data_IF_769854558937
#
_entry.id   IF_769854558937
#
_cell.length_a   1.000
_cell.length_b   1.000
_cell.length_c   1.000
_cell.angle_alpha   90.00
_cell.angle_beta   90.00
_cell.angle_gamma   90.00
#
_symmetry.space_group_name_H-M   'P 1'
#
loop_
_entity.id
_entity.type
_entity.pdbx_description
1 polymer ?
#
# COMPACT_ATOMS: atom_id res chain seq x y z
N UNK A 1 14.22 51.67 30.27
CA UNK A 1 14.75 50.42 30.62
C UNK A 1 13.95 49.23 29.68
N UNK A 2 14.05 48.51 28.20
CA UNK A 2 13.86 47.94 27.70
C UNK A 2 14.34 46.30 28.47
N UNK A 3 13.30 45.14 28.34
CA UNK A 3 14.47 44.62 28.67
C UNK A 3 14.64 43.20 27.62
N UNK A 4 15.87 43.08 27.40
CA UNK A 4 16.43 42.20 26.35
C UNK A 4 16.05 40.75 26.68
N UNK A 5 15.06 40.25 25.84
CA UNK A 5 14.66 38.50 25.80
C UNK A 5 15.51 38.06 24.81
N UNK A 6 16.46 37.87 24.65
CA UNK A 6 17.56 37.06 23.99
C UNK A 6 17.26 35.26 24.37
N UNK A 7 15.93 34.83 24.68
CA UNK A 7 16.10 33.42 24.60
C UNK A 7 16.84 32.70 23.82
N UNK A 8 18.12 32.51 23.94
CA UNK A 8 18.81 31.34 22.65
C UNK A 8 17.74 30.07 22.70
N UNK A 9 18.13 29.99 21.20
CA UNK A 9 17.54 28.98 20.46
C UNK A 9 17.85 26.88 21.03
N UNK A 10 19.12 27.46 21.65
CA UNK A 10 19.98 26.30 21.81
C UNK A 10 19.54 25.23 23.85
N UNK A 11 18.46 25.85 24.05
CA UNK A 11 18.05 25.27 25.30
C UNK A 11 16.52 24.49 24.91
N UNK A 12 15.89 24.64 23.70
CA UNK A 12 14.84 23.55 23.18
C UNK A 12 15.08 22.74 22.42
N UNK A 13 16.68 22.39 21.96
CA UNK A 13 17.24 20.94 21.10
C UNK A 13 17.29 19.93 22.79
N UNK A 14 17.76 20.20 23.66
CA UNK A 14 18.59 19.80 24.92
C UNK A 14 17.18 18.69 26.07
N UNK A 15 15.71 18.68 25.66
CA UNK A 15 15.09 18.10 26.44
C UNK A 15 14.42 16.62 25.05
N UNK A 16 14.69 16.67 24.22
CA UNK A 16 14.10 15.43 23.49
C UNK A 16 15.59 14.73 23.12
N UNK A 17 16.60 14.37 24.11
CA UNK A 17 17.60 13.53 23.98
C UNK A 17 17.88 12.91 24.78
N UNK A 18 16.77 12.59 25.77
CA UNK A 18 16.61 11.65 26.25
C UNK A 18 15.72 10.15 26.46
N UNK A 19 15.25 10.62 25.31
CA UNK A 19 14.26 8.90 24.99
C UNK A 19 14.44 8.42 23.52
N UNK A 20 15.97 8.45 22.90
CA UNK A 20 16.31 7.34 21.47
C UNK A 20 16.88 6.75 22.54
N UNK A 21 16.66 4.99 22.13
CA UNK A 21 17.50 3.70 22.72
C UNK A 21 18.83 4.11 21.87
N UNK A 22 19.59 4.06 22.86
CA UNK A 22 21.29 3.61 22.78
C UNK A 22 21.27 3.17 21.12
N UNK A 23 21.96 3.85 20.48
CA UNK A 23 22.57 3.48 18.91
C UNK A 23 23.02 1.98 18.75
N UNK A 24 21.88 1.31 18.28
CA UNK A 24 22.16 0.52 18.17
C UNK A 24 23.60 0.20 17.35
N UNK A 25 24.17 -0.20 17.49
CA UNK A 25 25.58 -0.59 16.47
C UNK A 25 25.36 -1.45 15.37
N UNK A 26 24.88 -0.73 14.04
CA UNK A 26 24.89 -1.69 13.18
C UNK A 26 25.43 -2.91 13.37
N UNK A 27 24.91 -3.42 13.21
CA UNK A 27 25.95 -5.32 13.15
C UNK A 27 25.84 -5.57 11.82
N UNK A 28 27.84 -5.65 10.90
CA UNK A 28 27.67 -5.85 10.08
C UNK A 28 27.74 -7.02 9.92
N UNK A 29 26.70 -7.51 8.62
CA UNK A 29 26.47 -8.91 8.22
C UNK A 29 27.51 -9.05 7.39
N UNK A 30 28.68 -10.63 7.62
CA UNK A 30 29.13 -11.01 6.95
C UNK A 30 28.68 -11.17 5.52
N UNK A 31 29.18 -10.48 4.64
CA UNK A 31 28.33 -11.24 2.99
C UNK A 31 28.54 -12.36 2.14
N UNK A 32 29.39 -13.51 3.31
CA UNK A 32 29.18 -14.72 2.90
C UNK A 32 27.58 -15.25 3.54
N UNK A 33 27.52 -14.83 5.02
CA UNK A 33 26.55 -14.85 5.72
C UNK A 33 25.24 -14.93 5.39
N UNK A 34 25.26 -13.46 4.30
CA UNK A 34 23.98 -13.08 3.99
C UNK A 34 23.72 -13.73 2.76
N UNK A 35 24.75 -14.09 1.51
CA UNK A 35 24.33 -14.63 0.67
C UNK A 35 23.99 -16.57 0.64
N UNK A 36 24.76 -16.97 2.03
CA UNK A 36 24.21 -18.26 2.25
C UNK A 36 22.32 -18.60 2.84
N UNK A 37 21.91 -17.28 3.38
CA UNK A 37 21.33 -17.11 4.22
C UNK A 37 20.19 -16.78 2.65
N UNK A 38 20.23 -16.14 1.86
CA UNK A 38 20.05 -15.62 0.55
C UNK A 38 19.26 -16.74 -0.21
N UNK A 39 20.60 -17.94 -0.47
CA UNK A 39 20.19 -19.12 -1.01
C UNK A 39 19.12 -19.94 -0.52
N UNK A 40 19.45 -19.96 0.98
CA UNK A 40 18.31 -20.95 1.78
C UNK A 40 17.40 -20.61 2.20
N UNK A 41 16.59 -19.36 1.86
CA UNK A 41 15.44 -18.90 1.81
C UNK A 41 15.41 -19.04 0.11
N UNK A 42 15.97 -19.14 -0.77
CA UNK A 42 15.32 -18.99 -2.06
C UNK A 42 15.09 -20.36 -2.34
N UNK A 43 15.62 -21.62 -2.38
CA UNK A 43 15.17 -22.77 -2.00
C UNK A 43 13.93 -23.68 -1.24
N UNK A 44 13.60 -22.48 -0.66
CA UNK A 44 12.74 -22.97 0.52
C UNK A 44 12.81 -23.90 1.42
N UNK A 45 14.09 -24.29 1.95
CA UNK A 45 14.40 -25.09 2.71
C UNK A 45 14.36 -24.78 4.35
N UNK A 46 13.31 -24.44 5.03
CA UNK A 46 12.82 -24.06 6.32
C UNK A 46 13.51 -24.79 7.34
N UNK A 47 13.90 -25.85 7.16
CA UNK A 47 14.38 -26.76 8.17
C UNK A 47 15.80 -26.66 8.30
N UNK A 48 16.33 -26.25 7.07
CA UNK A 48 17.89 -26.00 6.75
C UNK A 48 18.27 -24.92 7.27
N UNK A 49 17.42 -24.19 7.51
CA UNK A 49 17.37 -22.33 7.59
C UNK A 49 17.52 -22.55 8.91
N UNK A 50 16.36 -23.14 9.73
CA UNK A 50 16.26 -23.31 10.77
C UNK A 50 17.48 -23.39 11.77
N UNK A 51 18.02 -24.43 11.38
CA UNK A 51 19.56 -25.32 12.00
C UNK A 51 21.01 -24.27 11.28
N UNK A 52 20.23 -23.61 10.40
CA UNK A 52 22.02 -22.41 9.70
C UNK A 52 21.76 -21.34 10.89
N UNK A 53 20.29 -20.44 11.05
CA UNK A 53 20.29 -19.55 11.68
C UNK A 53 20.42 -20.00 13.03
N UNK A 54 20.26 -21.40 13.41
CA UNK A 54 20.72 -21.78 14.92
C UNK A 54 22.34 -21.48 15.24
N UNK A 55 22.95 -21.72 14.26
CA UNK A 55 24.69 -21.40 14.45
C UNK A 55 25.15 -20.23 14.30
N UNK A 56 24.25 -19.48 14.18
CA UNK A 56 24.89 -17.72 14.43
C UNK A 56 24.64 -17.39 15.41
N UNK A 57 25.27 -16.32 15.79
CA UNK A 57 25.32 -15.28 16.81
C UNK A 57 24.21 -14.50 16.79
N UNK A 58 23.09 -14.16 18.24
CA UNK A 58 21.71 -14.07 18.67
C UNK A 58 21.84 -12.51 17.43
N UNK A 59 23.22 -11.69 18.14
CA UNK A 59 23.38 -10.37 16.83
C UNK A 59 22.99 -10.47 15.37
N UNK A 60 23.51 -11.30 15.52
CA UNK A 60 23.70 -11.37 13.43
C UNK A 60 22.54 -12.22 12.91
N UNK A 61 21.98 -13.29 13.31
CA UNK A 61 20.64 -13.64 13.53
C UNK A 61 19.22 -12.35 13.00
N UNK A 62 19.37 -11.90 14.55
CA UNK A 62 18.65 -10.21 14.57
C UNK A 62 18.81 -9.00 13.60
N UNK A 63 20.02 -9.17 12.81
CA UNK A 63 19.84 -8.36 12.04
C UNK A 63 20.24 -9.15 10.56
N UNK A 64 20.07 -10.57 10.11
CA UNK A 64 19.53 -10.91 9.19
C UNK A 64 17.61 -10.91 8.86
N UNK A 65 17.36 -11.31 9.81
CA UNK A 65 15.82 -11.12 9.91
C UNK A 65 15.68 -9.76 9.84
N UNK A 66 16.24 -8.61 10.61
CA UNK A 66 15.83 -7.74 10.20
C UNK A 66 15.94 -7.28 8.93
N UNK A 67 16.89 -7.43 8.11
CA UNK A 67 17.07 -7.07 6.96
C UNK A 67 16.03 -7.33 6.00
N UNK A 68 15.79 -8.52 5.98
CA UNK A 68 14.61 -9.76 5.59
C UNK A 68 13.76 -9.09 5.62
N UNK A 69 12.83 -8.64 6.97
CA UNK A 69 11.72 -7.74 6.65
C UNK A 69 11.96 -6.16 6.39
N UNK A 70 13.04 -5.86 5.95
CA UNK A 70 13.11 -4.36 5.72
C UNK A 70 13.38 -4.65 4.06
N UNK A 71 13.87 -5.78 3.18
CA UNK A 71 13.66 -6.47 1.86
C UNK A 71 11.90 -6.00 1.76
N UNK A 72 11.49 -7.07 2.34
CA UNK A 72 9.87 -7.49 2.07
C UNK A 72 8.50 -5.94 2.51
N UNK A 73 9.84 -5.01 3.62
CA UNK A 73 8.88 -3.80 3.42
C UNK A 73 9.42 -3.18 2.36
N UNK A 74 7.75 -2.82 1.51
CA UNK A 74 7.98 -1.98 0.73
C UNK A 74 8.29 -0.59 1.63
N UNK A 75 8.85 0.96 0.71
CA UNK A 75 9.22 1.64 1.35
C UNK A 75 7.86 2.27 2.34
N UNK A 76 7.77 2.02 4.06
CA UNK A 76 6.86 2.76 4.89
C UNK A 76 7.41 4.43 4.22
N UNK A 77 6.87 4.99 4.02
CA UNK A 77 6.63 6.82 4.07
C UNK A 77 6.11 6.65 5.48
N UNK A 78 7.26 6.41 6.55
CA UNK A 78 6.57 7.12 7.48
C UNK A 78 6.23 8.21 7.52
N UNK A 79 4.70 8.99 8.24
CA UNK A 79 4.10 9.97 8.45
C UNK A 79 3.27 9.43 9.71
N UNK A 80 3.71 9.56 11.16
CA UNK A 80 3.47 9.02 12.15
C UNK A 80 1.79 8.63 12.44
N UNK A 81 1.02 7.29 12.29
CA UNK A 81 -0.11 7.42 12.76
C UNK A 81 0.31 5.74 13.28
N UNK A 82 0.00 5.44 14.56
CA UNK A 82 0.33 4.07 14.93
C UNK A 82 -0.87 2.94 13.95
N UNK A 83 0.09 1.60 13.46
CA UNK A 83 -0.41 1.20 12.94
C UNK A 83 -1.76 0.02 13.68
N UNK A 84 -2.69 0.40 13.00
CA UNK A 84 -3.93 -0.29 13.63
C UNK A 84 -3.72 -1.58 13.22
N UNK A 85 -4.05 -2.63 13.99
CA UNK A 85 -3.32 -3.97 13.84
C UNK A 85 -5.06 -4.79 12.97
N UNK A 86 -5.55 -4.05 12.31
CA UNK A 86 -6.36 -4.22 10.91
C UNK A 86 -5.92 -4.26 9.72
N UNK A 87 -4.37 -4.01 9.68
CA UNK A 87 -4.70 -3.12 7.97
C UNK A 87 -4.59 -4.82 7.37
N UNK A 88 -5.74 -5.02 6.90
CA UNK A 88 -5.87 -6.13 6.07
C UNK A 88 -5.14 -5.79 4.87
N UNK A 89 -4.28 -6.66 4.11
CA UNK A 89 -3.76 -6.48 2.72
C UNK A 89 -4.61 -6.18 1.22
N UNK A 90 -3.89 -5.18 0.46
CA UNK A 90 -4.64 -5.30 -0.49
C UNK A 90 -4.37 -5.65 -1.91
N UNK A 91 -3.40 -6.51 -1.74
CA UNK A 91 -2.72 -6.83 -2.67
C UNK A 91 -1.16 -7.92 -2.21
N UNK A 92 -0.79 -9.13 -3.10
CA UNK A 92 0.88 -9.24 -2.31
C UNK A 92 2.02 -8.10 -2.02
N UNK A 93 1.53 -6.89 -2.98
CA UNK A 93 2.88 -6.19 -2.64
C UNK A 93 2.58 -5.00 -2.75
N UNK A 94 1.29 -4.50 -2.50
CA UNK A 94 0.27 -3.36 -2.27
C UNK A 94 -0.20 -2.78 -1.17
N UNK A 95 0.13 -1.47 -0.86
CA UNK A 95 0.04 -0.51 0.19
C UNK A 95 -1.38 0.37 0.06
N UNK A 96 -2.07 0.93 0.93
CA UNK A 96 -2.81 2.09 0.86
C UNK A 96 -2.90 2.75 2.06
N UNK A 97 -2.61 4.21 1.80
CA UNK A 97 -3.25 5.55 2.50
C UNK A 97 -4.53 5.86 2.45
N UNK A 98 -5.52 6.47 2.89
CA UNK A 98 -5.96 7.26 2.83
C UNK A 98 -5.94 8.48 3.63
N UNK A 99 -5.92 10.12 3.18
CA UNK A 99 -5.23 11.09 3.59
C UNK A 99 -6.71 11.69 4.41
N UNK A 100 -6.37 12.62 4.88
CA UNK A 100 -7.22 13.54 5.81
C UNK A 100 -8.28 14.46 4.61
N UNK A 101 -8.10 14.45 3.24
CA UNK A 101 -8.48 15.00 2.34
C UNK A 101 -9.68 14.24 1.60
N UNK A 102 -9.51 12.81 2.06
CA UNK A 102 -10.49 12.31 1.16
C UNK A 102 -9.51 10.93 0.18
N UNK A 103 -8.26 11.52 -0.16
CA UNK A 103 -7.64 10.84 -0.81
C UNK A 103 -7.20 9.34 -0.75
N UNK A 104 -7.61 8.72 -1.28
CA UNK A 104 -7.16 7.03 -0.87
C UNK A 104 -5.70 6.83 -2.12
N UNK A 105 -4.71 6.70 -1.65
CA UNK A 105 -3.32 6.16 -2.63
C UNK A 105 -3.52 4.82 -2.61
N UNK A 106 -3.38 3.63 -3.37
CA UNK A 106 -2.61 2.68 -3.59
C UNK A 106 -1.08 2.35 -4.46
N UNK A 107 -0.64 1.90 -3.47
CA UNK A 107 1.21 2.20 -3.83
C UNK A 107 1.65 0.94 -4.06
N UNK A 108 2.61 0.01 -4.48
CA UNK A 108 3.31 -1.17 -4.98
C UNK A 108 3.00 -1.58 -6.21
N UNK A 109 3.12 -3.01 -6.43
CA UNK A 109 3.11 -3.09 -7.65
C UNK A 109 2.22 -4.86 -7.56
N UNK A 110 1.94 -5.02 -8.93
CA UNK A 110 0.93 -6.19 -8.95
C UNK A 110 -0.57 -6.02 -9.30
N UNK A 111 -1.37 -7.41 -8.48
CA UNK A 111 -2.55 -7.43 -8.66
C UNK A 111 -3.42 -6.71 -7.47
N UNK A 112 -4.46 -6.19 -7.24
CA UNK A 112 -5.57 -6.26 -5.84
C UNK A 112 -6.17 -7.26 -5.87
N UNK A 113 -6.28 -7.88 -4.30
CA UNK A 113 -7.22 -8.67 -4.34
C UNK A 113 -8.67 -8.53 -4.54
N UNK A 114 -9.59 -9.66 -5.14
CA UNK A 114 -11.19 -9.24 -4.95
C UNK A 114 -11.69 -9.61 -3.58
N UNK A 115 -12.68 -8.31 -3.41
CA UNK A 115 -12.75 -8.27 -1.79
C UNK A 115 -14.65 -8.96 -1.96
N UNK A 116 -15.11 -9.33 -1.00
CA UNK A 116 -16.73 -9.67 -0.75
C UNK A 116 -17.40 -8.92 0.58
N UNK A 117 -18.46 -9.34 0.71
CA UNK A 117 -19.34 -8.54 2.07
C UNK A 117 -18.92 -9.69 2.95
N UNK A 118 -18.35 -11.07 3.25
CA UNK A 118 -17.14 -11.30 4.59
C UNK A 118 -15.91 -11.11 4.26
N UNK A 119 -15.55 -10.28 3.33
CA UNK A 119 -13.87 -10.22 3.25
C UNK A 119 -14.09 -8.60 2.34
N UNK A 120 -14.25 -6.97 3.05
CA UNK A 120 -14.59 -6.02 2.30
C UNK A 120 -13.23 -5.36 2.35
N UNK A 121 -13.03 -4.71 1.24
CA UNK A 121 -11.59 -3.96 0.95
C UNK A 121 -11.02 -3.45 2.09
N UNK A 122 -9.75 -3.18 2.98
CA UNK A 122 -9.67 -2.65 3.93
C UNK A 122 -10.33 -0.88 4.64
N UNK A 123 -10.50 -0.37 3.39
CA UNK A 123 -10.91 0.87 3.79
C UNK A 123 -12.30 1.44 3.52
N UNK A 124 -12.84 0.00 3.59
CA UNK A 124 -14.41 -0.25 3.31
C UNK A 124 -15.32 0.82 4.42
N UNK A 125 -14.98 0.71 5.92
CA UNK A 125 -14.93 1.64 7.29
C UNK A 125 -15.32 2.88 6.80
N UNK A 126 -13.89 3.67 5.70
CA UNK A 126 -13.87 4.77 5.77
C UNK A 126 -14.54 5.19 4.40
N UNK A 127 -15.26 4.04 3.19
CA UNK A 127 -15.21 4.71 2.02
C UNK A 127 -16.34 5.61 1.83
N UNK A 128 -17.01 6.51 2.76
CA UNK A 128 -17.71 7.56 2.71
C UNK A 128 -16.89 8.85 2.79
N UNK A 129 -15.94 8.20 2.86
CA UNK A 129 -14.91 9.85 3.63
C UNK A 129 -14.26 9.92 1.79
N UNK A 130 -13.79 8.35 0.79
CA UNK A 130 -13.13 8.58 -0.37
C UNK A 130 -13.68 9.12 -0.93
N UNK A 131 -13.35 10.74 -1.78
CA UNK A 131 -13.17 11.35 -2.83
C UNK A 131 -12.58 11.12 -3.60
N UNK A 132 -11.66 10.87 -4.04
CA UNK A 132 -10.18 10.44 -5.03
C UNK A 132 -10.27 9.20 -4.48
N UNK A 133 -9.44 8.39 -5.61
CA UNK A 133 -8.82 7.32 -5.79
C UNK A 133 -7.35 7.60 -6.49
N UNK A 134 -6.30 7.17 -6.15
CA UNK A 134 -4.96 7.71 -6.91
C UNK A 134 -4.24 6.15 -6.92
N UNK A 135 -4.17 5.15 -7.85
CA UNK A 135 -3.53 4.13 -8.46
C UNK A 135 -1.99 4.34 -8.98
N UNK A 136 -1.01 3.50 -8.02
CA UNK A 136 0.54 3.76 -8.59
C UNK A 136 0.67 3.30 -9.65
N UNK A 137 1.66 3.51 -10.73
CA UNK A 137 1.87 3.14 -11.65
C UNK A 137 2.15 1.51 -11.95
N UNK A 138 2.35 1.23 -10.91
CA UNK A 138 2.75 -0.43 -11.51
C UNK A 138 1.84 -1.71 -10.84
N UNK A 139 0.62 -1.01 -10.56
CA UNK A 139 -0.68 -1.19 -10.29
C UNK A 139 -1.48 -2.24 -11.14
N UNK A 140 -1.35 -3.34 -11.11
CA UNK A 140 -1.62 -4.34 -12.66
C UNK A 140 -3.27 -4.42 -12.69
N UNK A 141 -3.99 -5.11 -11.95
CA UNK A 141 -5.29 -5.10 -11.80
C UNK A 141 -6.03 -4.03 -10.32
N UNK A 142 -7.34 -3.80 -10.85
CA UNK A 142 -8.34 -3.55 -9.58
C UNK A 142 -9.01 -4.90 -9.46
N UNK A 143 -9.36 -5.18 -7.75
CA UNK A 143 -9.96 -5.76 -7.89
C UNK A 143 -11.12 -5.68 -7.56
N UNK A 144 -12.19 -7.29 -7.47
CA UNK A 144 -13.40 -6.80 -7.37
C UNK A 144 -13.72 -6.49 -6.49
N UNK A 145 -15.30 -5.20 -6.36
CA UNK A 145 -15.39 -4.73 -5.11
C UNK A 145 -14.72 -3.87 -3.82
N UNK A 146 -13.58 -3.44 -5.51
CA UNK A 146 -12.59 -2.65 -4.24
C UNK A 146 -12.57 -1.41 -3.88
N UNK A 147 -13.96 -0.60 -4.59
CA UNK A 147 -14.45 1.04 -4.40
C UNK A 147 -15.69 0.52 -4.54
N UNK A 148 -16.56 -0.31 -3.89
CA UNK A 148 -17.86 -0.50 -3.78
C UNK A 148 -18.39 0.24 -2.83
N UNK A 149 -19.65 1.09 -2.79
CA UNK A 149 -20.50 1.87 -2.43
C UNK A 149 -19.34 3.06 -1.65
N UNK A 150 -17.96 3.45 -2.61
CA UNK A 150 -17.45 4.68 -2.01
C UNK A 150 -18.21 5.77 -2.74
N UNK A 151 -19.51 6.14 -2.21
CA UNK A 151 -20.64 7.20 -2.99
C UNK A 151 -19.79 8.47 -3.23
N UNK A 152 -19.06 8.79 -2.33
CA UNK A 152 -18.59 10.48 -2.45
C UNK A 152 -16.89 10.84 -3.14
N UNK A 153 -16.89 9.34 -4.11
CA UNK A 153 -16.02 9.15 -5.48
C UNK A 153 -16.30 9.94 -6.22
N UNK A 154 -15.06 10.86 -6.39
CA UNK A 154 -15.31 11.79 -7.62
C UNK A 154 -14.59 11.44 -8.33
N UNK A 155 -13.30 11.26 -8.21
CA UNK A 155 -12.29 11.18 -9.37
C UNK A 155 -11.69 9.85 -9.13
N UNK A 156 -10.95 9.14 -10.07
CA UNK A 156 -9.98 8.34 -9.86
C UNK A 156 -8.64 8.46 -11.12
N UNK A 157 -7.61 8.37 -10.66
CA UNK A 157 -6.00 8.08 -11.67
C UNK A 157 -6.00 6.75 -11.62
N UNK A 158 -5.74 6.35 -13.06
CA UNK A 158 -5.69 5.02 -13.57
C UNK A 158 -4.27 5.10 -13.74
N UNK A 159 -3.26 4.12 -13.37
CA UNK A 159 -1.87 3.89 -14.10
C UNK A 159 -2.09 3.17 -15.95
N UNK A 160 -0.76 3.89 -16.50
CA UNK A 160 -0.79 3.17 -17.91
C UNK A 160 -0.64 1.45 -17.82
N UNK A 161 -0.54 0.93 -16.87
CA UNK A 161 -0.18 -0.31 -17.09
C UNK A 161 -1.36 -0.83 -16.62
N UNK A 162 -2.52 -0.74 -16.09
CA UNK A 162 -3.64 -1.30 -15.71
C UNK A 162 -4.23 -2.26 -16.67
N UNK A 163 -4.25 -3.62 -16.72
CA UNK A 163 -4.64 -4.56 -17.24
C UNK A 163 -6.52 -5.03 -17.34
N UNK A 164 -7.05 -4.36 -16.17
CA UNK A 164 -8.41 -5.40 -15.74
C UNK A 164 -8.94 -4.50 -14.23
N UNK A 165 -10.18 -4.36 -14.57
CA UNK A 165 -11.09 -3.89 -13.92
C UNK A 165 -11.78 -4.89 -13.59
N UNK A 166 -12.18 -5.20 -11.44
CA UNK A 166 -13.16 -6.71 -11.37
C UNK A 166 -14.54 -5.98 -11.46
N UNK A 167 -14.98 -7.47 -10.96
CA UNK A 167 -16.61 -7.23 -11.08
C UNK A 167 -17.12 -6.21 -9.93
N UNK A 168 -18.05 -5.24 -9.85
CA UNK A 168 -18.59 -4.45 -9.24
C UNK A 168 -17.25 -3.55 -8.66
N UNK A 169 -15.90 -3.13 -9.35
CA UNK A 169 -15.35 -2.98 -8.90
C UNK A 169 -15.69 -1.35 -8.18
N UNK A 170 -16.45 -0.27 -8.76
CA UNK A 170 -16.25 1.09 -8.69
C UNK A 170 -18.55 1.01 -8.82
N UNK A 171 -18.82 -0.23 -7.97
CA UNK A 171 -20.28 0.14 -7.38
C UNK A 171 -21.08 0.58 -7.14
N UNK A 172 -21.97 1.54 -7.14
CA UNK A 172 -22.60 2.42 -6.29
C UNK A 172 -21.80 3.75 -6.33
N UNK A 173 -20.60 4.13 -6.89
CA UNK A 173 -19.62 5.78 -6.44
C UNK A 173 -20.95 6.42 -7.34
N UNK A 174 -21.79 6.59 -6.37
CA UNK A 174 -23.15 7.67 -7.33
C UNK A 174 -22.17 9.13 -7.54
N UNK A 175 -20.87 9.64 -7.11
CA UNK A 175 -20.57 11.29 -7.12
C UNK A 175 -19.04 10.78 -8.63
N UNK A 176 -19.15 9.91 -8.80
CA UNK A 176 -17.92 9.50 -9.89
C UNK A 176 -19.00 10.23 -11.09
N UNK A 177 -18.00 10.96 -11.75
CA UNK A 177 -18.03 12.24 -13.06
C UNK A 177 -17.85 11.63 -14.32
N UNK A 178 -17.12 11.18 -14.24
CA UNK A 178 -15.89 10.89 -15.53
C UNK A 178 -14.86 9.54 -15.13
N UNK A 179 -15.01 8.99 -15.95
CA UNK A 179 -13.71 7.62 -16.03
C UNK A 179 -13.27 7.80 -17.59
N UNK A 180 -11.39 7.90 -17.71
CA UNK A 180 -10.74 7.59 -18.75
C UNK A 180 -9.96 6.44 -18.34
N UNK A 181 -10.39 5.08 -18.59
CA UNK A 181 -9.51 4.62 -18.81
C UNK A 181 -8.03 4.19 -19.84
N UNK A 182 -7.38 3.59 -19.32
CA UNK A 182 -5.59 3.26 -19.93
C UNK A 182 -5.98 2.35 -21.55
N UNK A 183 -5.07 2.57 -22.32
CA UNK A 183 -5.35 1.96 -23.27
C UNK A 183 -4.79 0.53 -23.24
N UNK A 184 -4.40 0.11 -22.01
CA UNK A 184 -4.31 -1.41 -21.56
C UNK A 184 -4.61 -1.69 -20.56
N UNK A 185 -5.86 -1.36 -20.58
CA UNK A 185 -7.34 -2.47 -19.89
C UNK A 185 -7.96 -3.45 -21.43
N UNK A 186 -7.99 -4.82 -20.87
CA UNK A 186 -8.49 -5.56 -21.49
C UNK A 186 -9.24 -6.16 -21.23
N UNK A 187 -9.65 -6.12 -19.61
CA UNK A 187 -11.00 -6.80 -19.18
C UNK A 187 -11.92 -5.66 -18.31
N UNK A 188 -13.30 -5.56 -18.49
CA UNK A 188 -13.82 -5.15 -17.48
C UNK A 188 -15.04 -5.63 -16.58
N UNK A 189 -14.89 -6.18 -15.43
CA UNK A 189 -15.78 -7.12 -14.55
C UNK A 189 -17.16 -6.75 -14.65
N UNK A 190 -18.11 -7.47 -14.82
CA UNK A 190 -19.61 -7.58 -14.61
C UNK A 190 -20.11 -6.37 -13.13
N UNK A 191 -21.20 -5.36 -13.98
CA UNK A 191 -21.86 -4.55 -12.94
C UNK A 191 -20.32 -3.60 -12.55
N UNK A 192 -19.42 -3.14 -13.06
CA UNK A 192 -17.94 -2.69 -12.70
C UNK A 192 -18.41 -0.86 -12.27
N UNK A 193 -18.99 -0.54 -13.07
CA UNK A 193 -19.70 0.91 -13.07
C UNK A 193 -21.06 0.92 -12.32
N UNK A 194 -21.49 0.07 -12.25
CA UNK A 194 -23.06 -0.14 -12.12
C UNK A 194 -23.53 0.78 -10.59
N UNK A 195 -24.58 1.58 -10.83
CA UNK A 195 -25.22 2.82 -10.23
C UNK A 195 -24.27 4.35 -10.19
N UNK A 196 -23.50 4.12 -10.78
CA UNK A 196 -22.47 5.32 -10.71
C UNK A 196 -23.75 6.70 -11.47
N UNK A 197 -24.36 7.12 -10.74
CA UNK A 197 -25.60 8.01 -11.24
C UNK A 197 -25.18 9.02 -11.87
N UNK A 198 -24.03 9.83 -11.28
CA UNK A 198 -23.38 11.25 -12.04
C UNK A 198 -22.42 10.83 -13.43
N UNK A 199 -21.89 9.49 -13.69
CA UNK A 199 -21.32 9.35 -14.38
C UNK A 199 -21.77 9.83 -15.83
N UNK A 200 -21.40 10.87 -16.47
CA UNK A 200 -21.47 11.28 -17.69
C UNK A 200 -21.18 11.01 -18.50
N UNK A 201 -19.91 10.53 -18.26
CA UNK A 201 -18.84 10.08 -19.96
C UNK A 201 -17.89 8.94 -19.26
N UNK A 202 -17.67 8.00 -20.07
CA UNK A 202 -16.55 6.80 -19.76
C UNK A 202 -16.05 6.28 -21.49
N UNK A 203 -14.36 6.67 -21.16
CA UNK A 203 -13.99 6.31 -21.95
C UNK A 203 -13.38 4.80 -22.16
N UNK A 204 -14.21 3.92 -23.04
CA UNK A 204 -13.31 2.39 -22.89
C UNK A 204 -12.35 2.53 -24.01
N UNK A 205 -11.38 1.99 -24.09
CA UNK A 205 -10.26 1.76 -24.94
C UNK A 205 -10.70 0.50 -26.06
N UNK A 206 -10.21 1.03 -27.14
CA UNK A 206 -10.24 -0.35 -28.04
C UNK A 206 -10.17 -2.21 -28.03
N UNK A 207 -8.83 -2.07 -26.59
CA UNK A 207 -8.14 -2.83 -26.25
C UNK A 207 -9.38 -3.76 -25.63
N UNK A 208 -10.23 -3.40 -25.06
CA UNK A 208 -11.04 -4.28 -24.16
C UNK A 208 -11.81 -5.33 -24.81
N UNK A 209 -11.32 -6.82 -24.39
CA UNK A 209 -11.45 -7.77 -25.08
C UNK A 209 -12.54 -8.53 -24.42
N UNK A 210 -13.23 -8.06 -23.04
CA UNK A 210 -14.14 -8.78 -22.48
C UNK A 210 -14.82 -7.61 -21.39
N UNK A 211 -16.24 -7.09 -21.68
CA UNK A 211 -17.01 -5.95 -21.01
C UNK A 211 -18.11 -6.90 -20.27
N UNK A 212 -17.81 -7.08 -18.97
CA UNK A 212 -19.18 -7.37 -18.30
C UNK A 212 -20.91 -6.52 -18.26
N UNK A 213 -21.82 -7.74 -18.47
CA UNK A 213 -23.02 -6.82 -18.37
C UNK A 213 -23.81 -6.08 -17.01
#
# INVERSE_FOLDING_TARGET
MKPNWKISLAAVLCTCAILLPPKAQAVEIPPEVQAEFDRLMSIGAGDILDQYLSTLSEEVRDALMAAEEAKNAAPTLSSGVEADPGSASCGVNLGWDLDRTGTLTITGSGEMLDFRDAHPAPWYAQRESITAVVLGEEVATIGSRAFADCTNLQTVAFPDQLSAIGDEAFQNCSALTTVQLPGSVERIGWAAFENCARLSWIQIPGTVKSLGG
#
